data_IF_331159169077
#
_entry.id   IF_331159169077
#
_cell.length_a   1.000
_cell.length_b   1.000
_cell.length_c   1.000
_cell.angle_alpha   90.00
_cell.angle_beta   90.00
_cell.angle_gamma   90.00
#
_symmetry.space_group_name_H-M   'P 1'
#
loop_
_entity.id
_entity.type
_entity.pdbx_description
1 polymer ?
#
# COMPACT_ATOMS: atom_id res chain seq x y z
N UNK A 1 4.48 10.01 -27.28
CA UNK A 1 4.71 8.61 -26.11
C UNK A 1 4.28 7.48 -26.90
N UNK A 2 4.95 6.46 -27.48
CA UNK A 2 4.63 5.02 -27.68
C UNK A 2 3.85 4.10 -26.95
N UNK A 3 2.54 4.20 -27.30
CA UNK A 3 2.09 3.39 -26.44
C UNK A 3 2.06 1.91 -26.86
N UNK A 4 2.66 0.76 -26.45
CA UNK A 4 2.56 -0.34 -27.18
C UNK A 4 2.03 -1.19 -25.90
N UNK A 5 1.22 -1.99 -26.47
CA UNK A 5 0.49 -3.27 -25.77
C UNK A 5 1.98 -4.28 -25.28
N UNK A 6 3.11 -4.49 -25.83
CA UNK A 6 3.71 -5.43 -25.45
C UNK A 6 4.32 -4.84 -24.25
N UNK A 7 4.67 -3.61 -23.50
CA UNK A 7 4.98 -3.21 -22.59
C UNK A 7 3.63 -4.16 -21.05
N UNK A 8 2.76 -4.04 -21.34
CA UNK A 8 1.86 -5.28 -20.65
C UNK A 8 1.92 -6.18 -20.93
N UNK A 9 2.78 -7.42 -21.06
CA UNK A 9 2.75 -8.77 -21.71
C UNK A 9 3.25 -9.30 -20.27
N UNK A 10 4.44 -8.70 -19.41
CA UNK A 10 5.07 -9.47 -18.40
C UNK A 10 4.12 -9.66 -18.03
N UNK A 11 2.97 -8.34 -17.38
CA UNK A 11 1.93 -8.41 -16.05
C UNK A 11 1.27 -9.42 -16.40
N UNK A 12 0.55 -9.61 -17.36
CA UNK A 12 -0.11 -10.33 -18.36
C UNK A 12 0.20 -11.70 -18.26
N UNK A 13 1.58 -12.36 -17.88
CA UNK A 13 2.08 -13.10 -17.84
C UNK A 13 2.13 -13.54 -16.22
N UNK A 14 2.28 -12.68 -15.52
CA UNK A 14 2.59 -12.57 -14.00
C UNK A 14 1.36 -12.93 -13.69
N UNK A 15 0.61 -12.38 -13.70
CA UNK A 15 -1.17 -12.88 -13.45
C UNK A 15 -1.58 -13.74 -13.88
N UNK A 16 -1.32 -14.33 -14.94
CA UNK A 16 -1.55 -15.99 -15.73
C UNK A 16 -1.04 -17.09 -14.48
N UNK A 17 0.47 -16.42 -14.39
CA UNK A 17 0.86 -17.27 -13.27
C UNK A 17 0.15 -17.16 -11.84
N UNK A 18 -0.30 -16.78 -11.43
CA UNK A 18 -0.95 -16.33 -10.59
C UNK A 18 -2.00 -17.22 -10.32
N UNK A 19 -2.68 -17.05 -11.87
CA UNK A 19 -4.38 -17.62 -11.56
C UNK A 19 -3.97 -19.21 -11.67
N UNK A 20 -3.16 -19.24 -12.34
CA UNK A 20 -2.71 -21.02 -12.22
C UNK A 20 -2.15 -21.49 -10.70
N UNK A 21 -1.62 -20.69 -9.92
CA UNK A 21 -1.12 -20.82 -8.97
C UNK A 21 -2.27 -21.15 -7.93
N UNK A 22 -3.12 -19.84 -7.98
CA UNK A 22 -4.89 -20.26 -7.56
C UNK A 22 -5.04 -21.18 -7.46
N UNK A 23 -5.48 -21.79 -8.82
CA UNK A 23 -6.33 -23.19 -9.28
C UNK A 23 -5.36 -24.39 -8.37
N UNK A 24 -4.44 -24.37 -8.72
CA UNK A 24 -3.28 -25.11 -8.03
C UNK A 24 -3.77 -25.51 -6.67
N UNK A 25 -3.44 -24.62 -5.69
CA UNK A 25 -3.62 -24.34 -4.19
C UNK A 25 -5.03 -25.10 -4.18
N UNK A 26 -6.42 -24.32 -4.68
CA UNK A 26 -7.29 -24.73 -4.31
C UNK A 26 -7.78 -26.11 -4.66
N UNK A 27 -7.54 -26.67 -5.81
CA UNK A 27 -7.38 -28.31 -6.15
C UNK A 27 -6.39 -29.17 -5.45
N UNK A 28 -5.84 -28.68 -4.51
CA UNK A 28 -4.50 -29.36 -3.49
C UNK A 28 -4.55 -28.71 -2.55
N UNK A 29 -5.88 -28.56 -1.62
CA UNK A 29 -5.90 -27.73 -0.48
C UNK A 29 -5.60 -28.56 0.53
N UNK A 30 -5.65 -29.69 -0.07
CA UNK A 30 -5.59 -30.76 1.67
C UNK A 30 -3.77 -31.15 1.44
N UNK A 31 -3.40 -30.95 0.39
CA UNK A 31 -2.12 -31.29 0.27
C UNK A 31 -1.37 -30.11 0.82
N UNK A 32 -0.65 -30.51 2.03
CA UNK A 32 0.30 -30.04 3.03
C UNK A 32 1.47 -29.24 1.92
N UNK A 33 2.20 -30.24 1.61
CA UNK A 33 3.43 -30.21 0.63
C UNK A 33 3.16 -29.38 -0.60
N UNK A 34 1.93 -29.19 -1.53
CA UNK A 34 2.14 -28.67 -2.37
C UNK A 34 1.71 -27.29 -1.95
N UNK A 35 0.63 -26.65 -0.87
CA UNK A 35 0.67 -25.26 -0.88
C UNK A 35 1.91 -24.75 -0.15
N UNK A 36 2.79 -25.39 0.37
CA UNK A 36 4.21 -24.66 1.04
C UNK A 36 4.78 -24.69 -0.24
N UNK A 37 4.53 -25.22 -1.30
CA UNK A 37 5.53 -25.23 -2.60
C UNK A 37 4.65 -23.99 -3.21
N UNK A 38 3.66 -24.07 -3.24
CA UNK A 38 2.69 -22.81 -3.92
C UNK A 38 3.18 -21.43 -3.30
N UNK A 39 3.14 -21.76 -1.92
CA UNK A 39 3.61 -19.92 -1.46
C UNK A 39 5.07 -19.88 -1.49
N UNK A 40 5.86 -20.34 -1.43
CA UNK A 40 7.55 -20.39 -1.99
C UNK A 40 7.55 -19.53 -3.60
N UNK A 41 6.87 -20.72 -4.11
CA UNK A 41 6.42 -19.88 -5.66
C UNK A 41 5.77 -18.82 -5.78
N UNK A 42 4.94 -18.50 -5.06
CA UNK A 42 4.53 -16.64 -5.04
C UNK A 42 5.09 -16.11 -4.46
N UNK A 43 6.04 -15.95 -3.36
CA UNK A 43 6.74 -15.31 -3.00
C UNK A 43 8.45 -15.07 -3.76
N UNK A 44 8.39 -15.96 -4.45
CA UNK A 44 9.69 -15.99 -5.57
C UNK A 44 9.58 -15.27 -6.53
N UNK A 45 8.10 -15.67 -7.44
CA UNK A 45 7.73 -14.75 -8.03
C UNK A 45 7.33 -13.27 -8.03
N UNK A 46 7.25 -12.92 -7.14
CA UNK A 46 6.70 -11.48 -6.54
C UNK A 46 8.00 -10.91 -6.81
N UNK A 47 9.47 -11.61 -5.47
CA UNK A 47 10.41 -10.90 -5.91
C UNK A 47 11.06 -11.00 -7.26
N UNK A 48 10.90 -11.79 -7.61
CA UNK A 48 11.98 -11.77 -9.17
C UNK A 48 11.01 -10.97 -10.13
N UNK A 49 9.56 -10.64 -9.84
CA UNK A 49 8.89 -9.71 -11.14
C UNK A 49 9.22 -8.05 -10.73
N UNK A 50 9.14 -7.96 -9.47
CA UNK A 50 9.15 -6.59 -8.53
C UNK A 50 10.58 -6.10 -8.46
N UNK A 51 10.98 -7.08 -7.53
CA UNK A 51 12.59 -6.94 -6.93
C UNK A 51 13.63 -6.83 -7.86
N UNK A 52 13.61 -7.50 -9.10
CA UNK A 52 14.68 -6.69 -9.96
C UNK A 52 14.38 -6.32 -11.54
N UNK A 53 13.10 -5.51 -10.91
CA UNK A 53 11.99 -4.50 -11.81
C UNK A 53 13.65 -3.43 -12.23
N UNK A 54 13.58 -3.04 -14.05
CA UNK A 54 14.22 -1.85 -13.76
C UNK A 54 13.02 -0.42 -13.65
N UNK A 55 13.59 0.81 -14.16
CA UNK A 55 13.28 2.24 -14.02
C UNK A 55 11.79 2.13 -14.63
N UNK A 56 10.73 1.33 -13.74
CA UNK A 56 8.51 1.75 -14.07
C UNK A 56 8.06 2.45 -13.22
N UNK A 57 7.39 2.72 -13.66
CA UNK A 57 6.34 3.61 -13.10
C UNK A 57 6.93 5.02 -13.40
N UNK A 58 6.46 5.90 -12.45
CA UNK A 58 6.87 7.41 -12.45
C UNK A 58 7.37 7.72 -11.34
N UNK A 59 7.25 7.36 -9.83
CA UNK A 59 7.85 8.21 -8.77
C UNK A 59 9.79 7.48 -8.48
N UNK A 60 9.66 6.53 -9.35
CA UNK A 60 11.55 6.42 -9.57
C UNK A 60 12.11 7.59 -9.96
N UNK A 61 11.45 8.25 -10.56
CA UNK A 61 12.58 10.15 -10.73
C UNK A 61 12.90 10.31 -9.82
N UNK A 62 12.02 10.88 -8.63
CA UNK A 62 12.10 11.06 -7.48
C UNK A 62 13.10 10.08 -6.48
N UNK A 63 12.95 8.74 -6.42
CA UNK A 63 13.29 7.97 -5.46
C UNK A 63 15.19 7.63 -6.37
N UNK A 64 15.14 7.59 -7.58
CA UNK A 64 16.88 7.10 -7.75
C UNK A 64 17.61 8.36 -7.58
N UNK A 65 17.19 9.73 -7.75
CA UNK A 65 18.12 10.96 -7.86
C UNK A 65 18.37 10.68 -5.97
N UNK A 66 17.46 10.96 -5.17
CA UNK A 66 17.62 11.17 -3.73
C UNK A 66 18.42 9.84 -3.35
N UNK A 67 18.13 8.42 -3.79
CA UNK A 67 19.18 7.46 -3.21
C UNK A 67 20.46 7.84 -3.54
N UNK A 68 20.90 7.95 -4.69
CA UNK A 68 22.03 8.39 -5.05
C UNK A 68 22.81 9.47 -4.46
N UNK A 69 22.08 10.28 -3.99
CA UNK A 69 22.69 11.66 -3.22
C UNK A 69 23.05 11.38 -1.59
N UNK A 70 21.84 10.37 -1.22
CA UNK A 70 21.87 10.23 0.51
C UNK A 70 23.49 9.59 0.39
N UNK A 71 24.06 9.94 1.83
CA UNK A 71 24.94 9.22 2.40
C UNK A 71 24.29 8.62 3.73
N UNK A 72 24.77 7.40 3.63
CA UNK A 72 24.57 6.04 4.74
C UNK A 72 24.73 6.96 5.99
N UNK A 73 23.74 5.85 7.35
CA UNK A 73 23.53 6.79 8.43
C UNK A 73 24.57 6.99 9.36
N UNK A 74 25.53 6.70 8.84
CA UNK A 74 27.17 6.75 10.01
C UNK A 74 27.81 7.73 9.15
N UNK A 75 27.77 8.01 8.11
CA UNK A 75 28.96 8.91 7.48
C UNK A 75 28.13 10.38 7.83
N UNK A 76 29.55 11.16 7.63
CA UNK A 76 29.46 12.61 7.58
C UNK A 76 28.95 12.97 6.94
N UNK A 77 27.88 14.04 7.17
CA UNK A 77 26.92 14.98 6.79
C UNK A 77 25.27 14.46 6.51
N UNK A 78 25.06 12.67 7.24
CA UNK A 78 24.15 12.25 7.34
C UNK A 78 23.08 13.42 7.62
N UNK A 79 23.00 14.79 8.30
CA UNK A 79 22.08 15.34 8.90
C UNK A 79 21.70 15.86 7.50
N UNK A 80 22.69 15.83 6.50
CA UNK A 80 22.01 16.72 4.97
C UNK A 80 21.34 16.10 4.01
N UNK A 81 20.68 14.38 4.76
CA UNK A 81 20.09 13.90 3.99
C UNK A 81 18.41 14.43 4.37
N UNK A 82 17.85 14.67 5.41
CA UNK A 82 17.06 15.21 5.58
C UNK A 82 16.36 16.10 4.61
N UNK A 83 17.59 17.15 4.38
CA UNK A 83 16.92 17.99 3.01
C UNK A 83 17.01 17.83 1.66
N UNK A 84 17.51 16.42 1.45
CA UNK A 84 17.55 15.71 0.35
C UNK A 84 16.00 15.22 -0.36
N UNK A 85 15.08 16.07 -0.86
CA UNK A 85 13.33 15.10 -1.64
C UNK A 85 12.95 15.95 -0.78
N UNK A 86 11.45 15.52 -0.94
CA UNK A 86 10.80 15.69 0.46
C UNK A 86 9.93 14.49 0.80
N UNK A 87 10.85 13.52 1.74
CA UNK A 87 10.56 12.78 1.95
C UNK A 87 10.48 12.81 3.74
N UNK A 88 9.50 11.64 4.28
CA UNK A 88 9.87 11.62 5.76
C UNK A 88 10.84 10.87 6.21
N UNK A 89 11.32 11.42 7.25
CA UNK A 89 12.53 10.92 7.85
C UNK A 89 12.62 9.49 8.16
N UNK A 90 11.51 8.64 8.56
CA UNK A 90 11.53 7.54 8.33
C UNK A 90 12.08 6.50 7.22
N UNK A 91 11.95 7.24 6.35
CA UNK A 91 11.53 6.77 4.82
C UNK A 91 13.58 7.04 4.33
N UNK A 92 13.72 7.95 4.87
CA UNK A 92 15.15 8.90 4.05
C UNK A 92 16.30 8.29 5.62
N UNK A 93 15.87 8.09 6.87
CA UNK A 93 16.83 6.87 7.79
C UNK A 93 16.72 5.75 6.76
N UNK A 94 15.72 5.01 6.69
CA UNK A 94 15.52 3.52 5.67
C UNK A 94 16.24 3.49 4.79
N UNK A 95 16.49 4.25 3.79
CA UNK A 95 17.33 4.17 2.86
C UNK A 95 18.59 4.79 2.72
N UNK A 96 18.96 5.48 4.04
CA UNK A 96 20.24 5.33 4.75
C UNK A 96 21.06 4.39 5.10
N UNK A 97 20.21 3.51 6.02
CA UNK A 97 20.55 2.15 6.21
C UNK A 97 21.04 0.97 5.65
N UNK A 98 20.22 1.08 4.26
CA UNK A 98 20.03 0.19 3.07
C UNK A 98 21.36 0.74 2.30
N UNK A 99 21.94 1.88 1.99
CA UNK A 99 23.29 2.91 1.46
C UNK A 99 24.26 2.22 2.11
N UNK A 100 24.47 1.59 3.87
CA UNK A 100 25.65 0.89 3.98
C UNK A 100 25.88 -0.46 3.51
N UNK A 101 25.01 -0.72 3.26
CA UNK A 101 25.10 -2.13 2.18
C UNK A 101 25.80 -2.08 0.92
N UNK A 102 24.62 -1.00 0.68
CA UNK A 102 25.38 -0.83 -1.46
C UNK A 102 24.69 0.14 -1.68
N UNK A 103 25.33 1.03 -2.32
CA UNK A 103 24.97 2.26 -3.18
C UNK A 103 24.33 2.14 -4.01
N UNK A 104 23.84 0.51 -5.02
CA UNK A 104 23.36 0.57 -5.82
C UNK A 104 21.38 0.59 -5.45
N UNK A 105 21.16 1.18 -6.40
CA UNK A 105 19.26 1.63 -6.89
C UNK A 105 18.85 0.66 -6.66
N UNK A 106 19.09 -0.73 -7.45
CA UNK A 106 18.42 -1.89 -7.61
C UNK A 106 18.24 -2.74 -6.67
N UNK A 107 19.43 -2.51 -6.34
CA UNK A 107 19.65 -3.45 -4.68
C UNK A 107 18.09 -2.71 -3.70
N UNK A 108 18.45 -1.75 -3.52
CA UNK A 108 17.47 -0.70 -2.73
C UNK A 108 15.69 -1.02 -3.09
N UNK A 109 15.56 -1.52 -4.51
CA UNK A 109 14.23 -1.66 -4.95
C UNK A 109 14.22 -3.57 -4.14
N UNK A 110 14.77 -4.00 -4.50
CA UNK A 110 14.95 -5.58 -4.00
C UNK A 110 14.83 -5.69 -2.42
N UNK A 111 15.31 -4.79 -1.88
CA UNK A 111 15.12 -4.64 -0.56
C UNK A 111 13.52 -4.23 0.27
N UNK A 112 13.37 -3.24 -0.72
CA UNK A 112 11.69 -3.08 -0.45
C UNK A 112 10.91 -3.93 -0.64
N UNK A 113 10.87 -4.35 -1.71
CA UNK A 113 10.23 -5.70 -1.76
C UNK A 113 10.05 -6.97 -0.95
N UNK A 114 11.41 -7.11 -1.10
CA UNK A 114 11.54 -8.38 -0.02
C UNK A 114 11.07 -8.12 1.45
N UNK A 115 10.76 -6.77 2.07
CA UNK A 115 10.10 -6.21 3.21
C UNK A 115 8.45 -6.53 2.76
N UNK A 116 8.01 -6.32 1.81
CA UNK A 116 6.85 -5.94 1.22
C UNK A 116 6.05 -7.25 1.42
N UNK A 117 6.86 -8.71 1.05
CA UNK A 117 6.93 -9.90 0.32
C UNK A 117 6.53 -10.59 1.82
N UNK A 118 7.11 -9.93 2.81
CA UNK A 118 7.38 -10.55 3.85
C UNK A 118 6.29 -10.10 4.91
N UNK A 119 6.14 -9.23 4.64
CA UNK A 119 4.44 -8.41 5.48
C UNK A 119 3.12 -9.38 4.70
N UNK A 120 3.44 -9.38 3.56
CA UNK A 120 2.02 -9.99 2.56
C UNK A 120 1.81 -11.52 2.99
N UNK A 121 3.17 -12.20 2.78
CA UNK A 121 3.40 -13.80 3.65
C UNK A 121 2.62 -13.47 4.78
N UNK A 122 2.83 -13.30 5.78
CA UNK A 122 2.53 -12.70 7.42
C UNK A 122 1.13 -12.55 7.15
N UNK A 123 0.38 -11.46 6.81
CA UNK A 123 -0.86 -11.16 6.44
C UNK A 123 -1.44 -12.01 6.01
N UNK A 124 -1.34 -12.66 4.96
CA UNK A 124 -2.30 -13.68 3.88
C UNK A 124 -2.06 -14.77 4.44
N UNK A 125 -1.42 -15.73 5.03
CA UNK A 125 -0.75 -16.89 5.52
C UNK A 125 -2.01 -16.92 6.94
N UNK A 126 -2.21 -15.44 7.21
CA UNK A 126 -3.19 -15.39 8.60
C UNK A 126 -4.84 -15.46 8.04
N UNK A 127 -4.83 -13.88 7.08
CA UNK A 127 -6.38 -14.32 6.92
C UNK A 127 -7.01 -14.58 5.76
N UNK A 128 -6.18 -15.44 5.04
CA UNK A 128 -6.63 -16.13 3.65
C UNK A 128 -6.32 -17.50 3.40
N UNK A 129 -7.55 -18.14 2.92
CA UNK A 129 -7.80 -19.17 2.89
C UNK A 129 -7.30 -19.90 1.70
N UNK A 130 -7.77 -18.67 0.83
CA UNK A 130 -6.39 -18.99 -0.49
C UNK A 130 -4.90 -17.90 -0.49
N UNK A 131 -3.96 -18.62 -0.68
CA UNK A 131 -2.67 -17.65 -0.33
C UNK A 131 -2.50 -16.98 -2.17
N UNK A 132 -1.97 -17.74 -3.05
CA UNK A 132 -1.80 -17.30 -4.41
C UNK A 132 -3.02 -16.27 -4.95
N UNK A 133 -4.24 -16.76 -4.67
CA UNK A 133 -5.16 -15.63 -4.79
C UNK A 133 -5.34 -14.25 -4.07
N UNK A 134 -4.93 -14.40 -3.05
CA UNK A 134 -4.35 -12.62 -2.60
C UNK A 134 -3.25 -12.20 -3.03
N UNK A 135 -2.53 -12.99 -3.62
CA UNK A 135 -1.62 -12.18 -4.26
C UNK A 135 -2.21 -11.79 -5.53
N UNK A 136 -2.68 -12.37 -5.80
CA UNK A 136 -3.45 -12.11 -7.51
C UNK A 136 -4.32 -10.75 -7.39
N UNK A 137 -4.85 -10.30 -6.35
CA UNK A 137 -5.36 -9.54 -5.68
C UNK A 137 -4.77 -8.48 -5.66
N UNK A 138 -4.12 -8.61 -4.93
CA UNK A 138 -2.89 -7.51 -4.35
C UNK A 138 -2.10 -6.78 -5.84
N UNK A 139 -1.72 -7.96 -6.66
CA UNK A 139 -0.86 -7.35 -7.69
C UNK A 139 -2.27 -6.78 -8.72
N UNK A 140 -3.49 -7.39 -8.94
CA UNK A 140 -4.50 -6.71 -9.82
C UNK A 140 -5.32 -5.60 -10.10
N UNK A 141 -5.46 -5.15 -8.48
CA UNK A 141 -5.82 -4.42 -7.48
C UNK A 141 -5.21 -3.40 -7.26
N UNK A 142 -3.56 -3.15 -6.76
CA UNK A 142 -2.97 -2.48 -6.13
C UNK A 142 -1.63 -2.46 -6.91
N UNK A 143 -1.08 -3.12 -8.07
CA UNK A 143 -0.04 -3.05 -8.87
C UNK A 143 0.79 -1.52 -8.40
N UNK A 144 0.63 -0.59 -8.88
CA UNK A 144 1.06 1.01 -8.33
C UNK A 144 1.50 0.86 -6.98
N UNK A 145 1.53 0.10 -6.16
CA UNK A 145 1.93 0.34 -4.66
C UNK A 145 3.23 -0.25 -4.57
N UNK A 146 3.69 -1.42 -5.62
CA UNK A 146 4.88 -1.63 -5.50
C UNK A 146 5.94 -0.80 -6.69
N UNK A 147 5.33 0.13 -7.77
CA UNK A 147 5.54 0.48 -8.54
C UNK A 147 6.05 1.83 -8.31
N UNK A 148 5.23 3.06 -7.71
CA UNK A 148 4.77 4.54 -7.72
C UNK A 148 5.46 4.81 -6.15
N UNK A 149 4.19 4.05 -5.11
CA UNK A 149 4.13 4.34 -4.19
C UNK A 149 5.02 3.89 -2.88
N UNK A 150 5.97 3.41 -2.67
CA UNK A 150 7.07 2.80 -2.01
C UNK A 150 6.82 2.82 -0.88
N UNK A 151 6.87 4.23 -0.50
CA UNK A 151 7.01 4.99 1.19
C UNK A 151 5.37 4.36 1.60
N UNK A 152 4.62 4.64 0.83
CA UNK A 152 3.23 4.50 1.00
C UNK A 152 2.78 2.79 1.76
N UNK A 153 3.27 2.06 0.43
CA UNK A 153 3.49 0.86 0.93
C UNK A 153 4.09 0.49 1.95
N UNK A 154 4.81 0.35 2.60
CA UNK A 154 5.89 0.23 3.89
C UNK A 154 5.05 0.76 4.95
N UNK A 155 4.13 1.64 4.78
CA UNK A 155 3.41 2.29 5.94
C UNK A 155 2.12 1.64 6.15
N UNK A 156 1.70 1.31 4.75
CA UNK A 156 0.26 -0.39 4.21
C UNK A 156 0.72 -1.05 5.43
N UNK A 157 1.75 -1.81 4.96
CA UNK A 157 2.04 -3.01 5.16
C UNK A 157 2.61 -2.96 7.08
N UNK A 158 3.15 -2.05 7.29
CA UNK A 158 3.25 -2.05 8.45
C UNK A 158 1.47 -1.53 9.41
N UNK A 159 0.38 -0.78 8.78
CA UNK A 159 -0.85 -1.41 9.25
C UNK A 159 -1.77 -2.38 9.25
N UNK A 160 -1.35 -3.43 7.87
CA UNK A 160 -1.80 -4.86 7.82
C UNK A 160 -1.30 -5.38 9.12
N UNK A 161 0.03 -5.45 9.41
CA UNK A 161 0.61 -6.44 10.92
C UNK A 161 0.08 -5.40 11.87
N UNK A 162 -0.24 -4.33 12.18
CA UNK A 162 -0.88 -3.94 13.38
C UNK A 162 -2.39 -4.14 13.27
N UNK A 163 -3.50 -4.49 12.26
CA UNK A 163 -4.61 -5.05 12.21
C UNK A 163 -5.33 -5.73 13.51
N UNK A 164 -4.62 -7.00 13.68
CA UNK A 164 -4.45 -8.03 14.68
C UNK A 164 -4.76 -7.37 16.05
N UNK A 165 -3.71 -6.48 16.53
CA UNK A 165 -3.41 -5.95 17.74
C UNK A 165 -5.07 -5.09 17.88
N UNK A 166 -6.12 -4.21 16.78
CA UNK A 166 -6.94 -3.66 16.97
C UNK A 166 -8.08 -4.74 17.32
N UNK A 167 -7.92 -6.05 16.50
CA UNK A 167 -8.84 -7.05 17.06
C UNK A 167 -8.89 -7.16 18.60
N UNK A 168 -7.44 -7.68 18.90
CA UNK A 168 -7.19 -7.95 19.99
C UNK A 168 -7.61 -6.97 21.26
N UNK A 169 -7.13 -5.83 20.95
CA UNK A 169 -7.68 -4.70 21.71
C UNK A 169 -6.36 -4.35 22.76
N UNK A 170 -5.43 -4.47 22.00
CA UNK A 170 -4.00 -4.55 22.12
C UNK A 170 -3.29 -2.65 21.87
N UNK A 171 -3.85 -1.71 22.92
CA UNK A 171 -3.50 -0.49 22.53
C UNK A 171 -1.69 -0.56 22.13
N UNK A 172 -1.27 -0.42 23.07
CA UNK A 172 0.45 -0.25 23.02
C UNK A 172 1.08 -1.09 21.51
N UNK A 173 0.52 -2.33 21.59
CA UNK A 173 1.65 -2.36 20.05
C UNK A 173 1.23 -2.13 19.08
N UNK A 174 -0.33 -1.67 18.70
CA UNK A 174 -0.87 -1.47 17.54
C UNK A 174 -0.44 0.35 17.50
N UNK A 175 -0.41 1.12 18.81
CA UNK A 175 0.44 2.39 18.54
C UNK A 175 1.51 2.72 18.12
N UNK A 176 2.66 1.37 18.49
CA UNK A 176 3.60 1.56 17.97
C UNK A 176 4.18 1.33 16.79
N UNK A 177 3.06 0.42 15.94
CA UNK A 177 3.26 0.05 14.64
C UNK A 177 2.67 1.20 13.57
N UNK A 178 2.03 1.74 14.05
CA UNK A 178 0.69 3.01 13.60
C UNK A 178 1.96 4.21 13.87
N UNK A 179 2.80 4.57 14.37
CA UNK A 179 3.98 5.59 14.98
C UNK A 179 4.81 5.51 14.00
N UNK A 180 5.47 3.91 13.76
CA UNK A 180 6.33 3.46 12.54
C UNK A 180 5.63 3.69 11.39
N UNK A 181 4.88 3.08 11.09
CA UNK A 181 4.16 3.30 9.81
C UNK A 181 4.13 5.37 9.51
N UNK A 182 3.59 5.68 10.62
CA UNK A 182 3.63 7.41 10.56
C UNK A 182 5.32 7.92 9.66
N UNK A 183 6.27 7.14 10.30
CA UNK A 183 7.47 7.24 10.09
C UNK A 183 8.14 6.98 8.24
N UNK A 184 6.86 6.66 7.75
CA UNK A 184 7.32 6.46 6.56
C UNK A 184 6.72 6.84 5.71
N UNK A 185 5.28 7.57 6.03
CA UNK A 185 4.55 7.93 5.55
C UNK A 185 3.51 8.88 6.30
N UNK A 186 3.36 9.94 6.13
CA UNK A 186 2.40 10.64 7.47
C UNK A 186 0.90 10.84 7.30
N UNK A 187 0.47 10.50 5.77
CA UNK A 187 -0.82 10.38 5.86
C UNK A 187 -1.54 9.28 6.73
N UNK A 188 -0.35 8.37 7.01
CA UNK A 188 -1.42 6.54 8.00
C UNK A 188 -1.78 7.78 9.36
N UNK A 189 -1.34 9.18 9.89
CA UNK A 189 -2.36 9.71 10.58
C UNK A 189 -3.66 9.29 11.13
N UNK A 190 -4.16 9.77 10.06
CA UNK A 190 -5.91 9.24 9.51
C UNK A 190 -6.40 7.75 9.98
N UNK A 191 -5.31 6.60 9.77
CA UNK A 191 -5.61 5.50 10.39
C UNK A 191 -5.25 5.28 12.31
N UNK A 192 -4.60 6.29 13.27
CA UNK A 192 -4.49 5.50 14.03
C UNK A 192 -6.32 6.05 14.72
N UNK A 193 -7.49 6.57 14.44
CA UNK A 193 -8.55 7.00 15.36
C UNK A 193 -9.12 5.06 14.78
N UNK A 194 -8.54 4.68 13.98
CA UNK A 194 -9.34 3.09 13.78
C UNK A 194 -9.62 2.63 14.61
N UNK A 195 -8.44 2.07 15.41
CA UNK A 195 -8.30 1.54 17.03
C UNK A 195 -9.16 1.79 17.78
N UNK A 196 -9.88 2.84 17.59
CA UNK A 196 -11.33 3.08 18.19
C UNK A 196 -12.55 2.68 17.93
N UNK A 197 -12.65 2.35 16.74
CA UNK A 197 -13.73 2.03 15.84
C UNK A 197 -14.36 0.83 16.61
N UNK A 198 -16.01 0.65 16.76
CA UNK A 198 -16.31 -0.67 17.03
C UNK A 198 -15.88 -2.29 16.39
N UNK A 199 -15.99 -2.95 16.92
CA UNK A 199 -15.49 -4.26 16.28
C UNK A 199 -16.51 -4.45 15.24
N UNK A 200 -17.91 -4.08 14.98
CA UNK A 200 -19.10 -4.26 14.19
C UNK A 200 -19.54 -2.82 14.46
N UNK A 201 -19.75 -2.32 13.28
CA UNK A 201 -20.39 -1.33 12.52
C UNK A 201 -21.78 -1.89 11.25
N UNK A 202 -22.97 -1.88 11.96
CA UNK A 202 -24.25 -2.48 11.05
C UNK A 202 -23.59 -2.20 9.65
N UNK A 203 -24.47 -3.06 8.34
CA UNK A 203 -24.31 -2.82 7.23
C UNK A 203 -24.79 -1.49 6.70
N UNK A 204 -25.68 -0.60 7.29
CA UNK A 204 -26.30 0.47 7.20
C UNK A 204 -24.75 1.71 6.82
N UNK A 205 -23.81 1.39 7.90
CA UNK A 205 -23.07 2.64 7.93
C UNK A 205 -22.07 1.83 7.08
N UNK A 206 -21.41 1.35 6.61
CA UNK A 206 -20.86 0.76 5.28
C UNK A 206 -21.56 1.48 4.10
N UNK A 207 -22.83 1.20 4.00
CA UNK A 207 -23.64 1.70 3.08
C UNK A 207 -24.05 3.28 2.63
N UNK A 208 -23.63 3.51 4.19
CA UNK A 208 -24.39 5.31 4.27
C UNK A 208 -23.04 6.31 3.33
N UNK A 209 -21.54 5.68 4.29
CA UNK A 209 -20.30 5.57 4.14
C UNK A 209 -20.31 5.91 2.59
N UNK A 210 -20.46 4.69 2.07
CA UNK A 210 -20.12 4.72 0.20
C UNK A 210 -21.05 5.21 -0.22
N UNK A 211 -22.77 5.53 -0.21
CA UNK A 211 -23.39 6.28 -0.81
C UNK A 211 -22.97 7.85 -0.48
N UNK A 212 -22.60 7.94 0.64
CA UNK A 212 -21.78 9.32 0.82
C UNK A 212 -20.73 10.24 -0.04
N UNK A 213 -19.90 9.00 -0.35
CA UNK A 213 -18.58 9.23 -1.06
C UNK A 213 -18.77 9.06 -1.79
N UNK A 214 -19.88 8.34 -2.87
CA UNK A 214 -19.62 7.98 -4.23
C UNK A 214 -20.44 9.62 -4.50
N UNK A 215 -21.71 10.53 -3.48
CA UNK A 215 -22.51 11.54 -4.25
C UNK A 215 -21.06 12.67 -3.90
N UNK A 216 -20.27 12.77 -2.96
CA UNK A 216 -19.21 13.89 -3.23
C UNK A 216 -18.42 13.49 -4.25
N UNK A 217 -17.92 12.04 -4.87
CA UNK A 217 -17.04 12.19 -5.48
C UNK A 217 -17.61 12.53 -7.06
N UNK A 218 -18.24 12.37 -7.47
CA UNK A 218 -19.76 12.52 -8.39
C UNK A 218 -20.13 13.96 -8.90
N UNK A 219 -20.11 14.37 -7.57
CA UNK A 219 -20.60 15.81 -7.64
C UNK A 219 -19.35 16.77 -7.88
N UNK A 220 -18.08 16.17 -8.39
CA UNK A 220 -16.80 16.45 -8.70
C UNK A 220 -16.56 18.34 -7.59
N UNK A 221 -17.12 18.24 -6.88
CA UNK A 221 -17.07 19.73 -5.73
C UNK A 221 -15.66 19.23 -5.01
N UNK A 222 -14.97 20.08 -5.37
CA UNK A 222 -13.67 20.42 -3.98
C UNK A 222 -13.47 20.37 -2.71
N UNK A 223 -14.56 19.67 -2.30
CA UNK A 223 -14.74 20.12 -0.52
C UNK A 223 -13.80 20.03 0.42
N UNK A 224 -12.73 19.34 -0.34
CA UNK A 224 -11.65 19.29 0.87
C UNK A 224 -10.30 19.70 0.53
N UNK A 225 -10.58 20.39 -0.55
CA UNK A 225 -9.41 21.51 -0.94
C UNK A 225 -9.27 22.42 0.29
N UNK A 226 -10.46 23.04 0.22
CA UNK A 226 -10.08 24.57 1.57
C UNK A 226 -9.49 23.71 2.94
N UNK A 227 -10.30 22.78 3.34
CA UNK A 227 -9.61 21.96 4.43
C UNK A 227 -8.17 21.51 4.39
N UNK A 228 -8.10 21.11 3.48
CA UNK A 228 -6.00 20.72 3.21
C UNK A 228 -5.69 22.05 2.62
N UNK A 229 -5.64 23.19 1.77
CA UNK A 229 -5.14 24.50 2.03
C UNK A 229 -5.08 24.82 3.40
N UNK A 230 -5.57 25.31 4.58
CA UNK A 230 -5.56 26.09 5.64
C UNK A 230 -5.33 24.61 6.40
N UNK A 231 -5.16 23.38 6.46
CA UNK A 231 -4.49 22.82 7.05
C UNK A 231 -2.95 22.70 6.62
N UNK A 232 -2.60 22.84 5.57
CA UNK A 232 -1.30 22.94 4.69
C UNK A 232 -0.45 23.99 5.49
N UNK A 233 -1.16 25.57 5.24
CA UNK A 233 -1.20 26.51 6.01
C UNK A 233 -0.56 26.59 7.67
N UNK A 234 -1.72 25.94 8.72
CA UNK A 234 -1.55 25.58 9.70
C UNK A 234 -0.58 25.17 10.04
N UNK A 235 -0.13 23.81 9.52
CA UNK A 235 1.08 23.24 9.30
C UNK A 235 2.79 23.77 9.06
N UNK A 236 2.38 24.93 8.45
CA UNK A 236 3.79 25.71 7.62
C UNK A 236 4.56 24.61 7.02
N UNK A 237 5.40 25.58 6.43
CA UNK A 237 6.87 24.03 5.94
C UNK A 237 6.15 23.78 4.54
N UNK A 238 6.65 22.30 4.86
CA UNK A 238 6.92 21.63 3.52
C UNK A 238 5.44 21.43 3.35
N UNK A 239 4.42 21.07 4.21
CA UNK A 239 2.82 21.10 4.29
C UNK A 239 2.54 22.13 3.19
N UNK A 240 2.74 23.11 3.53
CA UNK A 240 2.11 24.26 2.85
C UNK A 240 2.25 24.31 1.16
N UNK A 241 4.07 23.92 1.41
CA UNK A 241 4.44 24.12 -0.27
C UNK A 241 3.39 22.99 -0.81
N UNK A 242 3.40 21.45 -0.35
CA UNK A 242 3.09 20.40 -1.26
C UNK A 242 1.63 20.71 -0.96
N UNK A 243 0.46 21.72 -0.86
CA UNK A 243 -0.72 21.27 -0.57
C UNK A 243 -0.91 22.72 -1.73
N UNK A 244 -0.06 23.29 -1.61
CA UNK A 244 0.16 24.84 -3.01
C UNK A 244 0.29 23.96 -4.46
N UNK A 245 1.55 23.05 -4.54
CA UNK A 245 1.60 22.48 -5.59
C UNK A 245 0.64 21.39 -6.46
N UNK A 246 -0.25 20.86 -5.07
CA UNK A 246 -1.23 19.87 -5.52
C UNK A 246 -2.82 20.58 -6.02
N UNK A 247 -2.58 21.59 -5.17
CA UNK A 247 -4.04 21.63 -5.43
C UNK A 247 -4.24 22.82 -6.91
N UNK A 248 -3.06 23.65 -6.99
CA UNK A 248 -3.06 24.45 -8.40
C UNK A 248 -2.23 23.38 -9.40
N UNK A 249 -1.98 21.99 -9.60
CA UNK A 249 -1.26 21.65 -10.62
C UNK A 249 -2.58 21.16 -11.40
N UNK A 250 -2.96 21.30 -12.52
CA UNK A 250 -3.90 20.73 -13.72
C UNK A 250 -3.72 19.48 -13.91
N UNK A 251 -2.88 18.73 -13.47
CA UNK A 251 -2.60 17.05 -13.29
C UNK A 251 -3.27 16.40 -12.10
N UNK A 252 -3.02 17.28 -11.32
CA UNK A 252 -3.82 16.39 -10.11
C UNK A 252 -4.82 17.19 -9.62
N UNK A 253 -5.49 18.53 -9.87
CA UNK A 253 -7.03 18.83 -9.30
C UNK A 253 -7.76 18.60 -10.18
N UNK A 254 -7.38 17.65 -11.54
CA UNK A 254 -8.73 17.93 -12.58
C UNK A 254 -9.34 16.67 -12.08
N UNK A 255 -11.03 16.91 -11.88
CA UNK A 255 -12.21 16.38 -11.76
C UNK A 255 -12.34 15.29 -12.47
N UNK A 256 -11.70 13.60 -11.77
CA UNK A 256 -11.82 12.68 -12.72
C UNK A 256 -13.48 11.96 -12.47
N UNK A 257 -14.11 11.64 -13.48
CA UNK A 257 -14.83 11.63 -13.56
C UNK A 257 -15.56 10.34 -13.64
N UNK A 258 -16.46 9.65 -14.18
CA UNK A 258 -16.71 8.06 -14.30
C UNK A 258 -14.96 7.00 -14.85
N UNK A 259 -14.48 6.43 -14.38
CA UNK A 259 -13.17 5.90 -14.63
C UNK A 259 -13.65 4.31 -14.66
N UNK A 260 -12.39 3.58 -15.49
CA UNK A 260 -12.48 2.18 -14.90
C UNK A 260 -12.28 1.36 -13.47
N UNK A 261 -11.40 2.67 -13.10
CA UNK A 261 -11.23 2.33 -11.04
C UNK A 261 -12.33 2.85 -10.19
N UNK A 262 -13.09 3.52 -10.85
CA UNK A 262 -13.96 3.85 -10.16
C UNK A 262 -15.54 2.75 -10.32
N UNK A 263 -15.60 2.06 -11.28
CA UNK A 263 -16.58 1.15 -11.89
C UNK A 263 -15.57 -0.14 -11.34
N UNK A 264 -14.89 -0.45 -11.34
CA UNK A 264 -14.18 -1.50 -10.15
C UNK A 264 -14.41 -1.18 -8.77
N UNK A 265 -13.70 -0.25 -8.21
CA UNK A 265 -14.07 -0.17 -6.86
C UNK A 265 -15.39 -0.36 -6.87
N UNK A 266 -16.29 0.60 -7.23
CA UNK A 266 -18.08 0.06 -7.04
C UNK A 266 -18.65 -1.03 -6.79
N UNK A 267 -17.81 -1.67 -8.01
CA UNK A 267 -18.21 -3.59 -8.37
C UNK A 267 -17.80 -4.31 -6.82
N UNK A 268 -16.59 -4.14 -6.65
CA UNK A 268 -15.61 -4.83 -5.61
C UNK A 268 -16.39 -4.31 -4.16
N UNK A 269 -17.06 -2.85 -3.87
CA UNK A 269 -18.05 -2.84 -2.79
C UNK A 269 -19.17 -3.17 -2.92
N UNK A 270 -19.80 -3.25 -3.82
CA UNK A 270 -21.02 -4.13 -4.29
C UNK A 270 -21.14 -5.80 -3.60
N UNK A 271 -19.91 -5.91 -4.36
CA UNK A 271 -19.78 -7.71 -3.98
C UNK A 271 -19.49 -7.41 -2.33
N UNK A 272 -18.69 -6.93 -1.60
CA UNK A 272 -18.52 -7.27 -0.45
C UNK A 272 -19.53 -6.80 0.74
N UNK A 273 -20.62 -5.84 -0.05
CA UNK A 273 -21.66 -5.11 0.97
C UNK A 273 -23.28 -7.14 0.59
N UNK A 274 -22.86 -6.91 -0.57
CA UNK A 274 -23.49 -8.54 -0.69
C UNK A 274 -22.96 -9.80 -0.01
N UNK A 275 -21.74 -10.05 -0.16
CA UNK A 275 -21.80 -11.07 0.47
C UNK A 275 -21.09 -11.18 1.78
N UNK A 276 -20.83 -10.00 2.91
CA UNK A 276 -20.61 -9.91 4.07
C UNK A 276 -22.16 -9.92 4.96
N UNK A 277 -22.17 -11.56 5.81
CA UNK A 277 -23.10 -11.88 6.16
C UNK A 277 -23.08 -11.27 7.22
N UNK A 278 -24.57 -11.08 7.72
CA UNK A 278 -25.21 -9.79 8.62
C UNK A 278 -24.52 -10.38 9.93
N UNK A 279 -23.71 -9.78 10.82
CA UNK A 279 -22.48 -10.35 11.66
C UNK A 279 -22.11 -11.28 11.87
N UNK A 280 -20.81 -10.92 12.24
CA UNK A 280 -19.99 -11.44 12.71
C UNK A 280 -20.29 -12.06 14.44
N UNK A 281 -20.51 -12.97 14.44
CA UNK A 281 -20.89 -13.35 15.95
C UNK A 281 -19.70 -12.92 16.48
N UNK A 282 -20.35 -12.35 17.63
CA UNK A 282 -18.98 -11.84 18.51
C UNK A 282 -17.78 -13.09 19.57
N UNK A 283 -18.04 -14.47 19.29
CA UNK A 283 -17.90 -14.96 19.68
C UNK A 283 -17.12 -16.21 18.89
N UNK A 284 -16.19 -15.65 18.10
CA UNK A 284 -15.09 -16.57 17.42
C UNK A 284 -14.17 -16.94 18.53
N UNK A 285 -13.73 -17.85 19.19
CA UNK A 285 -12.67 -18.25 19.84
C UNK A 285 -11.35 -18.19 18.94
N UNK A 286 -10.26 -17.45 18.41
CA UNK A 286 -9.09 -18.10 18.33
C UNK A 286 -8.25 -19.04 18.75
N UNK A 287 -8.56 -20.22 18.43
CA UNK A 287 -7.60 -21.05 18.49
C UNK A 287 -5.87 -21.39 17.59
#
# INVERSE_FOLDING_TARGET
>A
MLYSYTYSVPYLLLLSLFILLTVVEYNYDNNRKIRQCVRICCCALFVLFFGFRGFVGWDWVNYYPAYQEIVPLFSRGYLNNYDIGTFEGGFVTFMSVVKLISSNYHFFILVCVVIDVSILHVFFKRHSSNYAFSFLIFIALYLGAELDILRNMKSIGLFLLSVKYIQQRRFLPYLLLMTLAFMFHSSTLFLFPLYFVPRTLPRQCFIVVFVVGNLLYLSQIAYMAPLISEGGRLLGGKYAALTGAYLNSDLYAQARGISIGYLERTLTFVLVVLFIKNSIPANMPFS
#
